data_IF_898662311406
#
_entry.id   IF_898662311406
#
_cell.length_a   1.000
_cell.length_b   1.000
_cell.length_c   1.000
_cell.angle_alpha   90.00
_cell.angle_beta   90.00
_cell.angle_gamma   90.00
#
_symmetry.space_group_name_H-M   'P 1'
#
loop_
_entity.id
_entity.type
_entity.pdbx_description
1 polymer ?
#
# COMPACT_ATOMS: atom_id res chain seq x y z
N UNK A 1 -34.80 -76.48 -14.97
CA UNK A 1 -33.64 -75.47 -15.51
C UNK A 1 -33.68 -74.01 -15.18
N UNK A 2 -32.64 -73.72 -14.45
CA UNK A 2 -32.36 -72.13 -13.54
C UNK A 2 -32.06 -71.45 -14.74
N UNK A 3 -32.10 -70.02 -15.07
CA UNK A 3 -31.49 -68.91 -15.63
C UNK A 3 -31.08 -67.99 -14.97
N UNK A 4 -29.96 -67.96 -14.46
CA UNK A 4 -29.04 -67.18 -13.66
C UNK A 4 -29.00 -65.96 -14.07
N UNK A 5 -29.88 -64.70 -13.64
CA UNK A 5 -29.68 -63.34 -14.49
C UNK A 5 -28.12 -62.47 -13.49
N UNK A 6 -27.75 -62.19 -14.80
CA UNK A 6 -26.16 -61.10 -14.12
C UNK A 6 -26.27 -59.99 -14.37
N UNK A 7 -27.02 -59.20 -13.29
CA UNK A 7 -26.99 -57.84 -13.26
C UNK A 7 -25.51 -57.33 -12.89
N UNK A 8 -25.29 -56.46 -13.85
CA UNK A 8 -24.26 -55.55 -14.20
C UNK A 8 -23.98 -54.26 -13.20
N UNK A 9 -23.48 -54.08 -12.52
CA UNK A 9 -23.64 -52.62 -11.55
C UNK A 9 -22.54 -51.72 -12.67
N UNK A 10 -23.45 -50.77 -13.15
CA UNK A 10 -22.52 -49.37 -13.90
C UNK A 10 -21.64 -48.81 -12.71
N UNK A 11 -20.70 -48.35 -12.14
CA UNK A 11 -20.31 -47.50 -11.67
C UNK A 11 -19.97 -46.22 -12.26
N UNK A 12 -21.13 -45.40 -12.08
CA UNK A 12 -20.67 -44.00 -12.26
C UNK A 12 -19.72 -43.04 -11.37
N UNK A 13 -18.30 -42.97 -12.10
CA UNK A 13 -17.50 -42.23 -10.97
C UNK A 13 -17.41 -41.16 -11.09
N UNK A 14 -17.54 -40.53 -10.65
CA UNK A 14 -18.08 -38.60 -10.33
C UNK A 14 -16.48 -38.03 -10.27
N UNK A 15 -16.48 -37.90 -11.41
CA UNK A 15 -14.84 -36.77 -11.08
C UNK A 15 -15.32 -35.52 -11.34
N UNK A 16 -15.27 -35.23 -9.72
CA UNK A 16 -15.32 -33.75 -9.37
C UNK A 16 -13.93 -32.73 -9.56
N UNK A 17 -13.66 -32.07 -10.50
CA UNK A 17 -12.75 -31.08 -11.20
C UNK A 17 -12.76 -30.26 -9.85
N UNK A 18 -11.62 -29.90 -9.10
CA UNK A 18 -11.14 -29.12 -8.22
C UNK A 18 -11.42 -27.59 -9.31
N UNK A 19 -12.10 -26.76 -9.38
CA UNK A 19 -11.45 -25.44 -9.96
C UNK A 19 -10.87 -24.91 -8.72
N UNK A 20 -9.45 -24.43 -8.85
CA UNK A 20 -8.66 -23.74 -8.25
C UNK A 20 -8.87 -22.01 -8.77
N UNK A 21 -10.02 -21.48 -8.28
CA UNK A 21 -9.52 -20.14 -8.80
C UNK A 21 -8.32 -19.13 -8.40
N UNK A 22 -8.04 -18.43 -8.79
CA UNK A 22 -6.73 -17.75 -8.68
C UNK A 22 -6.87 -16.85 -7.13
N UNK A 23 -6.26 -16.95 -6.48
CA UNK A 23 -6.58 -15.88 -5.03
C UNK A 23 -6.39 -14.60 -5.36
N UNK A 24 -7.47 -13.91 -5.36
CA UNK A 24 -7.35 -12.39 -5.50
C UNK A 24 -6.20 -11.81 -4.54
N UNK A 25 -5.73 -12.80 -3.50
CA UNK A 25 -4.88 -12.60 -2.40
C UNK A 25 -3.65 -12.27 -2.42
N UNK A 26 -3.20 -12.68 -3.70
CA UNK A 26 -1.32 -12.20 -4.11
C UNK A 26 -1.20 -10.93 -4.16
N UNK A 27 -2.29 -10.02 -4.93
CA UNK A 27 -1.83 -8.79 -5.45
C UNK A 27 -1.91 -7.71 -4.16
N UNK A 28 -2.89 -7.77 -3.29
CA UNK A 28 -3.07 -6.97 -2.40
C UNK A 28 -1.80 -7.28 -1.14
N UNK A 29 -1.55 -8.89 -0.99
CA UNK A 29 -0.35 -8.84 -0.15
C UNK A 29 0.72 -7.90 -0.75
N UNK A 30 0.87 -8.11 -2.28
CA UNK A 30 2.07 -7.53 -2.77
C UNK A 30 2.04 -6.19 -2.25
N UNK A 31 1.05 -5.72 -2.66
CA UNK A 31 0.75 -4.03 -2.75
C UNK A 31 1.20 -3.54 -1.20
N UNK A 32 0.54 -4.28 0.33
CA UNK A 32 0.89 -4.38 1.63
C UNK A 32 2.55 -4.22 1.99
N UNK A 33 3.11 -5.39 1.18
CA UNK A 33 4.62 -5.46 1.36
C UNK A 33 5.64 -4.29 0.89
N UNK A 34 5.02 -3.58 -0.09
CA UNK A 34 5.77 -2.56 -0.64
C UNK A 34 5.53 -1.10 -0.15
N UNK A 35 4.36 -0.90 0.59
CA UNK A 35 3.63 0.15 1.41
C UNK A 35 4.66 0.22 2.62
N UNK A 36 4.73 -1.31 3.54
CA UNK A 36 5.52 -1.81 4.66
C UNK A 36 7.21 -1.10 4.41
N UNK A 37 7.56 -1.90 3.30
CA UNK A 37 8.77 -1.50 2.67
C UNK A 37 8.89 -0.03 2.89
N UNK A 38 8.36 0.73 2.26
CA UNK A 38 8.76 2.09 2.01
C UNK A 38 8.44 2.77 3.94
N UNK A 39 7.43 2.15 4.48
CA UNK A 39 7.69 3.11 5.91
C UNK A 39 8.64 2.59 6.78
N UNK A 40 9.30 1.43 6.57
CA UNK A 40 10.37 0.51 7.24
C UNK A 40 12.10 1.82 6.62
N UNK A 41 12.16 1.76 5.30
CA UNK A 41 13.14 2.41 5.08
C UNK A 41 13.21 3.84 5.36
N UNK A 42 12.18 4.76 5.26
CA UNK A 42 11.75 6.02 6.11
C UNK A 42 11.93 5.94 7.73
N UNK A 43 11.31 4.91 8.11
CA UNK A 43 11.89 4.82 9.59
C UNK A 43 13.17 4.82 10.11
N UNK A 44 13.86 3.73 9.16
CA UNK A 44 15.31 3.95 9.51
C UNK A 44 16.15 4.93 9.02
N UNK A 45 16.00 5.72 8.15
CA UNK A 45 16.37 7.45 8.04
C UNK A 45 16.09 8.22 9.25
N UNK A 46 14.64 8.18 9.15
CA UNK A 46 14.47 8.77 10.74
C UNK A 46 15.83 8.73 12.20
N UNK A 47 15.86 7.25 12.35
CA UNK A 47 16.14 6.84 13.29
C UNK A 47 17.78 7.05 13.12
N UNK A 48 18.39 7.29 11.16
CA UNK A 48 19.83 7.53 11.31
C UNK A 48 19.90 9.25 12.07
N UNK A 49 19.05 9.97 11.66
CA UNK A 49 18.77 11.69 12.03
C UNK A 49 18.23 11.49 13.52
N UNK A 50 18.31 10.48 14.11
CA UNK A 50 17.89 10.60 15.98
C UNK A 50 16.46 10.78 16.16
N UNK A 51 16.15 10.59 15.26
CA UNK A 51 14.10 10.73 15.57
C UNK A 51 13.52 9.69 15.58
N UNK A 52 12.06 9.63 16.40
CA UNK A 52 11.62 8.31 16.88
C UNK A 52 10.55 8.18 15.78
N UNK A 53 10.73 6.50 15.20
CA UNK A 53 9.86 5.93 14.38
C UNK A 53 8.44 6.70 13.91
N UNK A 54 7.94 6.36 13.04
CA UNK A 54 5.95 6.92 13.10
C UNK A 54 5.71 5.77 12.93
N UNK A 55 4.76 6.00 13.34
CA UNK A 55 3.71 4.52 13.85
C UNK A 55 2.64 4.71 12.49
N UNK A 56 2.47 3.39 12.13
CA UNK A 56 1.36 3.08 10.66
C UNK A 56 0.06 3.30 11.05
N UNK A 57 -0.41 4.22 10.73
CA UNK A 57 -1.79 4.18 10.57
C UNK A 57 -2.65 3.73 9.02
N UNK A 58 -3.58 3.23 9.33
CA UNK A 58 -4.68 2.18 8.92
C UNK A 58 -5.31 3.83 8.21
N UNK A 59 -5.75 4.81 8.91
CA UNK A 59 -6.54 5.92 8.05
C UNK A 59 -5.48 6.75 7.06
N UNK A 60 -4.77 6.75 7.65
CA UNK A 60 -3.40 7.51 6.77
C UNK A 60 -3.58 6.72 5.25
N UNK A 61 -2.83 5.46 5.60
CA UNK A 61 -3.00 4.78 4.47
C UNK A 61 -3.96 4.17 3.19
N UNK A 62 -5.01 4.44 3.84
CA UNK A 62 -6.39 4.95 3.19
C UNK A 62 -6.29 5.89 2.06
N UNK A 63 -6.55 7.27 2.96
CA UNK A 63 -6.08 8.79 2.67
C UNK A 63 -4.95 8.63 1.05
N UNK A 64 -3.66 8.07 1.36
CA UNK A 64 -2.65 7.69 0.28
C UNK A 64 -2.72 7.07 -0.87
N UNK A 65 -3.69 5.94 -0.36
CA UNK A 65 -3.74 4.83 -1.21
C UNK A 65 -4.99 5.60 -2.75
N UNK A 66 -5.98 6.60 -1.61
CA UNK A 66 -6.84 7.02 -2.74
C UNK A 66 -6.28 7.96 -3.18
N UNK A 67 -5.27 8.75 -2.63
CA UNK A 67 -5.02 9.58 -3.33
C UNK A 67 -3.98 9.40 -4.92
N UNK A 68 -2.69 7.91 -4.59
CA UNK A 68 -2.46 7.00 -5.65
C UNK A 68 -2.83 6.72 -6.67
N UNK A 69 -4.05 6.77 -6.02
CA UNK A 69 -4.78 6.14 -7.71
C UNK A 69 -5.81 7.27 -8.05
N UNK A 70 -5.81 8.35 -7.46
CA UNK A 70 -6.04 9.52 -8.26
C UNK A 70 -5.53 10.29 -9.57
N UNK A 71 -4.13 9.80 -8.89
CA UNK A 71 -2.94 10.61 -9.49
C UNK A 71 -2.34 9.59 -10.73
N UNK A 72 -2.42 7.97 -10.86
CA UNK A 72 -2.70 7.72 -11.39
C UNK A 72 -3.88 7.68 -13.13
N UNK A 73 -4.97 7.71 -12.50
CA UNK A 73 -6.01 7.85 -13.25
C UNK A 73 -5.54 8.66 -14.02
N UNK A 74 -5.22 9.99 -13.19
CA UNK A 74 -5.22 11.03 -14.30
C UNK A 74 -3.72 11.77 -15.03
N UNK A 75 -2.77 10.57 -14.47
CA UNK A 75 -1.32 10.81 -14.98
C UNK A 75 -0.77 11.69 -14.41
N UNK A 76 -1.39 12.08 -13.47
CA UNK A 76 -0.39 13.84 -13.03
C UNK A 76 -0.16 13.62 -11.44
N UNK A 77 1.10 14.28 -10.97
CA UNK A 77 1.36 14.20 -9.78
C UNK A 77 0.95 15.77 -9.05
N UNK A 78 0.75 15.87 -7.88
CA UNK A 78 0.08 17.09 -7.41
C UNK A 78 -0.61 16.56 -5.98
N UNK A 79 -0.25 17.06 -4.85
CA UNK A 79 -0.82 17.58 -4.22
C UNK A 79 -2.01 17.67 -3.59
N UNK A 80 -2.78 18.58 -4.19
CA UNK A 80 -4.37 18.64 -4.59
C UNK A 80 -5.05 19.15 -2.94
N UNK A 81 -5.86 19.16 -2.27
CA UNK A 81 -6.16 19.62 -0.96
C UNK A 81 -5.98 18.16 0.08
N UNK A 82 -4.60 17.97 0.09
CA UNK A 82 -3.63 16.76 0.66
C UNK A 82 -4.57 16.90 2.57
N UNK A 83 -4.72 18.39 2.81
CA UNK A 83 -5.02 18.42 4.12
C UNK A 83 -6.27 18.52 4.73
N UNK A 84 -7.64 18.85 3.52
CA UNK A 84 -8.77 18.33 3.70
C UNK A 84 -9.22 16.82 3.65
N UNK A 85 -8.12 16.23 2.36
CA UNK A 85 -8.27 14.26 1.99
C UNK A 85 -7.68 13.82 3.23
N UNK A 86 -6.32 14.41 4.42
CA UNK A 86 -5.78 13.63 5.32
C UNK A 86 -7.31 13.89 6.40
N UNK A 87 -7.68 14.87 6.94
CA UNK A 87 -8.63 15.16 7.69
C UNK A 87 -10.10 14.14 7.84
N UNK A 88 -10.53 13.24 6.83
CA UNK A 88 -11.91 12.56 6.42
C UNK A 88 -11.22 11.28 6.80
N UNK A 89 -10.27 11.19 6.95
CA UNK A 89 -9.58 9.38 7.67
C UNK A 89 -8.85 9.90 9.00
N UNK A 90 -8.54 10.50 9.07
CA UNK A 90 -7.45 10.93 10.72
C UNK A 90 -8.36 12.43 11.64
N UNK A 91 -8.03 12.04 12.66
CA UNK A 91 -8.30 13.39 13.69
C UNK A 91 -6.87 13.63 13.94
N UNK A 92 -6.85 15.24 13.35
CA UNK A 92 -5.06 15.69 13.86
C UNK A 92 -4.95 16.90 13.76
N UNK A 93 -3.76 17.74 14.32
CA UNK A 93 -3.31 19.15 14.31
C UNK A 93 -2.77 19.52 12.92
N UNK A 94 -1.98 18.72 12.82
CA UNK A 94 -0.84 19.24 11.62
C UNK A 94 -0.90 17.69 10.48
N UNK A 95 -0.82 17.92 9.57
CA UNK A 95 -0.45 16.86 8.42
C UNK A 95 0.74 17.20 7.74
N UNK A 96 1.13 16.60 6.69
CA UNK A 96 2.04 16.35 5.88
C UNK A 96 1.98 15.46 4.65
N UNK A 97 2.37 15.90 3.47
CA UNK A 97 2.53 14.70 2.62
C UNK A 97 4.13 14.66 1.71
N UNK A 98 4.55 13.69 1.63
CA UNK A 98 5.52 13.61 0.04
C UNK A 98 4.61 12.71 -1.02
N UNK A 99 5.19 13.14 -2.06
CA UNK A 99 4.40 12.34 -3.29
C UNK A 99 6.27 11.75 -3.86
N UNK A 100 5.45 10.67 -4.72
CA UNK A 100 6.73 10.34 -5.99
C UNK A 100 5.88 9.64 -6.74
N UNK A 101 6.89 9.58 -8.11
CA UNK A 101 6.77 8.49 -9.04
C UNK A 101 7.89 8.45 -9.65
N UNK A 102 7.79 6.92 -10.48
CA UNK A 102 8.61 6.38 -10.70
C UNK A 102 8.48 5.24 -11.36
N UNK A 103 9.72 4.51 -12.27
CA UNK A 103 9.05 3.55 -12.70
C UNK A 103 9.29 2.17 -11.62
N UNK A 104 8.69 1.25 -11.43
CA UNK A 104 8.81 0.12 -10.64
C UNK A 104 8.33 1.37 -9.18
N UNK A 105 8.52 0.74 -7.96
CA UNK A 105 8.25 0.96 -6.62
C UNK A 105 9.31 0.80 -5.92
N UNK A 106 10.72 0.86 -6.12
CA UNK A 106 11.27 0.42 -5.04
C UNK A 106 11.20 1.56 -3.89
N UNK A 107 10.93 1.12 -2.77
CA UNK A 107 11.27 2.06 -1.36
C UNK A 107 12.38 2.19 -1.29
N UNK A 108 13.79 1.83 -1.47
CA UNK A 108 14.94 2.64 -1.16
C UNK A 108 15.31 4.11 -1.92
N UNK A 109 14.92 3.32 -3.05
CA UNK A 109 15.21 4.37 -4.38
C UNK A 109 13.70 6.11 -3.84
N UNK A 110 12.98 5.61 -3.33
CA UNK A 110 11.75 6.55 -2.97
C UNK A 110 11.99 7.59 -2.07
N UNK A 111 13.09 6.52 -0.58
CA UNK A 111 13.13 7.18 0.27
C UNK A 111 14.17 8.06 -0.06
N UNK A 112 14.91 8.07 -0.76
CA UNK A 112 16.58 8.57 -1.23
C UNK A 112 16.26 9.64 -1.72
N UNK A 113 15.05 9.59 -2.92
CA UNK A 113 14.51 10.87 -3.70
C UNK A 113 14.16 11.68 -2.81
N UNK A 114 13.28 11.20 -1.43
CA UNK A 114 13.13 12.02 -0.46
C UNK A 114 13.71 13.03 0.17
N UNK A 115 14.76 12.03 0.31
CA UNK A 115 16.02 12.54 1.20
C UNK A 115 16.70 14.29 0.88
N UNK A 116 17.15 13.51 -0.71
CA UNK A 116 17.59 14.34 -1.33
C UNK A 116 17.27 16.11 -2.26
N UNK A 117 15.48 16.21 -1.36
CA UNK A 117 14.96 17.01 -1.84
C UNK A 117 14.34 17.79 -0.51
N UNK A 118 14.99 19.17 -0.39
CA UNK A 118 14.87 19.87 0.67
C UNK A 118 13.62 19.87 1.74
N UNK A 119 12.53 20.35 0.83
CA UNK A 119 11.15 20.41 1.33
C UNK A 119 10.76 18.58 1.45
N UNK A 120 10.55 17.83 0.69
CA UNK A 120 9.95 16.04 1.45
C UNK A 120 11.08 15.69 2.33
N UNK A 121 12.37 16.08 2.65
CA UNK A 121 13.28 16.15 3.65
C UNK A 121 12.59 16.29 4.96
N UNK A 122 12.38 18.08 4.73
CA UNK A 122 11.69 18.54 5.92
C UNK A 122 10.18 17.67 6.09
N UNK A 123 9.52 17.46 5.77
CA UNK A 123 8.40 16.62 5.89
C UNK A 123 8.63 15.46 6.83
N UNK A 124 9.53 15.06 6.16
CA UNK A 124 10.24 13.20 6.69
C UNK A 124 10.62 13.28 8.00
N UNK A 125 11.57 14.44 8.22
CA UNK A 125 12.59 14.40 9.18
C UNK A 125 11.83 15.10 10.31
N UNK A 126 10.31 15.74 9.89
CA UNK A 126 9.80 16.34 11.00
C UNK A 126 9.12 15.62 12.40
N UNK A 127 9.96 16.27 13.72
CA UNK A 127 9.41 15.70 14.66
C UNK A 127 8.33 15.91 15.29
N UNK A 128 7.47 16.61 14.77
CA UNK A 128 6.23 16.99 14.68
C UNK A 128 5.09 16.07 14.08
N UNK A 129 5.58 15.16 13.39
CA UNK A 129 4.93 14.03 13.11
C UNK A 129 4.84 13.26 13.94
N UNK A 130 3.94 11.67 14.06
CA UNK A 130 4.14 10.42 14.99
C UNK A 130 3.66 9.24 14.29
N UNK A 131 2.52 9.72 13.22
CA UNK A 131 2.05 8.54 12.30
C UNK A 131 1.94 8.61 10.92
N UNK A 132 1.94 7.54 10.36
CA UNK A 132 2.65 7.61 8.79
C UNK A 132 1.56 6.43 8.08
N UNK A 133 1.01 7.00 6.90
CA UNK A 133 0.10 5.80 6.04
C UNK A 133 0.89 6.25 4.90
N UNK A 134 1.20 5.10 3.93
CA UNK A 134 1.98 5.37 2.63
C UNK A 134 0.52 4.37 1.64
N UNK A 135 0.25 4.78 0.67
CA UNK A 135 -0.15 4.39 -0.24
C UNK A 135 0.16 4.25 -1.83
N UNK A 136 0.38 3.64 -2.39
CA UNK A 136 0.61 3.50 -3.79
C UNK A 136 0.00 2.81 -4.81
N UNK A 137 0.26 3.69 -6.28
CA UNK A 137 -0.77 2.77 -7.18
C UNK A 137 -0.04 2.55 -8.54
N UNK A 138 -0.19 1.61 -9.34
CA UNK A 138 0.61 1.18 -10.65
C UNK A 138 2.08 0.50 -10.43
N UNK A 139 2.63 -0.22 -11.45
CA UNK A 139 3.69 -0.75 -11.31
C UNK A 139 4.87 -0.61 -12.07
N UNK A 140 4.43 -0.50 -13.48
CA UNK A 140 5.81 -0.05 -14.03
C UNK A 140 5.75 1.78 -14.17
N UNK A 141 4.72 2.60 -13.85
CA UNK A 141 4.50 3.76 -13.38
C UNK A 141 3.93 3.99 -12.47
N UNK A 142 4.71 3.78 -10.85
CA UNK A 142 4.54 3.62 -9.52
C UNK A 142 4.12 5.28 -9.20
N UNK A 143 2.94 5.30 -8.80
CA UNK A 143 2.56 6.98 -8.05
C UNK A 143 2.22 6.53 -6.46
N UNK A 144 3.28 6.83 -5.57
CA UNK A 144 3.22 6.99 -4.17
C UNK A 144 3.22 7.93 -3.67
N UNK A 145 2.12 8.00 -2.37
CA UNK A 145 2.03 9.19 -1.38
C UNK A 145 2.19 8.46 0.09
N UNK A 146 3.16 9.30 0.65
CA UNK A 146 3.05 9.31 1.93
C UNK A 146 2.08 10.44 2.49
N UNK A 147 1.30 9.68 3.45
CA UNK A 147 0.60 11.33 4.21
C UNK A 147 1.24 10.68 5.79
N UNK A 148 1.11 12.20 6.49
CA UNK A 148 1.74 12.00 7.54
C UNK A 148 0.68 12.96 9.07
N UNK A 149 0.77 12.02 9.80
CA UNK A 149 0.08 13.23 10.74
C UNK A 149 0.77 13.49 12.46
N UNK A 150 0.47 14.62 13.16
CA UNK A 150 0.93 14.64 14.90
C UNK A 150 0.31 13.78 15.51
N UNK A 151 0.20 13.70 16.61
CA UNK A 151 -0.55 13.10 17.65
C UNK A 151 -2.12 13.74 17.70
N UNK A 152 -3.16 13.17 18.03
CA UNK A 152 -4.43 13.46 18.25
C UNK A 152 -4.26 14.84 18.90
#
# INVERSE_FOLDING_TARGET
>A
MSVTSVRRAVLAALLIACVVAPSRASASSRHDATEASIISALNSARVSYGLPRLRSSRGLARAADAHSRAMRRTNSLGHGDFSRRVRRYVRTRKVGENLAWMAGCNATAIVNMWLNSAPHRKIMLSGSFKRIGVGRSGSRKCFVTADFASAR
#
